data_IF_757597841795
#
_entry.id   IF_757597841795
#
_cell.length_a   1.000
_cell.length_b   1.000
_cell.length_c   1.000
_cell.angle_alpha   90.00
_cell.angle_beta   90.00
_cell.angle_gamma   90.00
#
_symmetry.space_group_name_H-M   'P 1'
#
loop_
_entity.id
_entity.type
_entity.pdbx_description
1 polymer ?
#
# COMPACT_ATOMS: atom_id res chain seq x y z
N UNK A 1 14.53 -20.44 -37.22
CA UNK A 1 14.09 -18.92 -36.94
C UNK A 1 15.10 -18.35 -35.95
N UNK A 2 16.12 -17.98 -35.96
CA UNK A 2 17.27 -17.08 -34.77
C UNK A 2 16.64 -16.55 -33.69
N UNK A 3 16.23 -16.94 -32.81
CA UNK A 3 16.18 -16.83 -31.76
C UNK A 3 17.21 -15.43 -31.15
N UNK A 4 16.97 -14.41 -31.63
CA UNK A 4 17.78 -13.04 -31.25
C UNK A 4 17.71 -13.03 -29.82
N UNK A 5 18.56 -13.72 -28.67
CA UNK A 5 18.75 -13.32 -27.36
C UNK A 5 18.32 -12.04 -26.99
N UNK A 6 17.39 -11.31 -26.31
CA UNK A 6 17.31 -10.21 -26.00
C UNK A 6 17.61 -9.99 -24.60
N UNK A 7 18.98 -9.24 -25.07
CA UNK A 7 19.51 -8.73 -23.94
C UNK A 7 19.61 -7.74 -23.05
N UNK A 8 18.93 -7.87 -21.99
CA UNK A 8 18.35 -6.31 -21.32
C UNK A 8 19.49 -5.18 -20.76
N UNK A 9 20.30 -5.31 -22.19
CA UNK A 9 21.58 -4.36 -22.27
C UNK A 9 21.40 -3.18 -23.38
N UNK A 10 20.08 -3.43 -24.41
CA UNK A 10 19.92 -2.88 -25.98
C UNK A 10 18.93 -1.99 -25.99
N UNK A 11 18.65 -1.80 -24.54
CA UNK A 11 17.18 -0.15 -25.00
C UNK A 11 17.70 0.93 -24.62
N UNK A 12 18.63 1.16 -24.70
CA UNK A 12 19.01 2.65 -24.43
C UNK A 12 19.29 3.11 -25.96
N UNK A 13 18.82 2.74 -26.97
CA UNK A 13 18.54 3.82 -27.93
C UNK A 13 16.81 4.25 -27.68
N UNK A 14 17.11 5.50 -27.04
CA UNK A 14 15.72 6.77 -27.59
C UNK A 14 16.20 7.50 -28.20
N UNK A 15 15.10 7.95 -29.24
CA UNK A 15 15.47 8.16 -30.82
C UNK A 15 16.11 9.62 -29.59
N UNK A 16 17.27 10.41 -29.97
CA UNK A 16 17.40 11.75 -29.55
C UNK A 16 16.00 12.74 -30.04
N UNK A 17 15.26 13.23 -28.83
CA UNK A 17 14.29 14.16 -29.26
C UNK A 17 15.50 15.42 -29.20
N UNK A 18 15.71 15.89 -29.92
CA UNK A 18 16.01 17.43 -30.10
C UNK A 18 15.87 17.91 -28.92
N UNK A 19 17.19 18.28 -28.09
CA UNK A 19 17.15 18.98 -27.08
C UNK A 19 16.84 20.26 -27.35
N UNK A 20 15.45 20.68 -27.28
CA UNK A 20 15.00 22.44 -26.87
C UNK A 20 15.70 22.74 -25.64
N UNK A 21 16.94 23.64 -26.04
CA UNK A 21 17.67 24.29 -24.93
C UNK A 21 17.03 25.02 -23.89
N UNK A 22 15.83 24.85 -22.92
CA UNK A 22 15.72 25.24 -22.03
C UNK A 22 17.03 25.26 -20.69
N UNK A 23 17.47 26.35 -20.32
CA UNK A 23 18.49 26.40 -19.13
C UNK A 23 17.75 26.61 -17.84
N UNK A 24 16.83 24.88 -17.62
CA UNK A 24 16.42 24.90 -16.23
C UNK A 24 16.83 23.91 -15.96
N UNK A 25 17.88 23.67 -15.06
CA UNK A 25 17.87 22.24 -14.60
C UNK A 25 16.83 21.64 -13.58
N UNK A 26 15.98 21.26 -13.61
CA UNK A 26 14.44 20.82 -13.30
C UNK A 26 15.11 19.63 -12.66
N UNK A 27 15.51 19.37 -11.14
CA UNK A 27 15.91 18.21 -10.49
C UNK A 27 14.30 17.58 -10.46
N UNK A 28 14.56 16.15 -10.83
CA UNK A 28 13.06 15.34 -10.84
C UNK A 28 12.40 15.66 -9.90
N UNK A 29 11.40 15.60 -10.32
CA UNK A 29 10.18 16.11 -9.21
C UNK A 29 10.28 14.53 -8.70
N UNK A 30 10.47 13.92 -7.11
CA UNK A 30 10.25 12.88 -6.55
C UNK A 30 8.44 12.99 -6.10
N UNK A 31 7.83 12.27 -7.21
CA UNK A 31 6.47 11.90 -7.18
C UNK A 31 6.38 10.41 -6.15
N UNK A 32 6.22 11.07 -5.07
CA UNK A 32 5.60 9.79 -3.68
C UNK A 32 4.68 9.98 -4.27
N UNK A 33 3.82 9.14 -5.55
CA UNK A 33 2.52 8.41 -5.25
C UNK A 33 2.06 7.32 -4.50
N UNK A 34 2.24 7.85 -3.31
CA UNK A 34 1.59 7.34 -1.77
C UNK A 34 0.33 8.04 -2.29
N UNK A 35 -0.44 7.82 -2.45
CA UNK A 35 -2.04 7.36 -2.15
C UNK A 35 -1.52 6.60 -1.16
N UNK A 36 -2.64 7.08 0.24
CA UNK A 36 -1.77 6.37 1.34
C UNK A 36 -2.45 4.54 1.02
N UNK A 37 -1.61 3.72 0.79
CA UNK A 37 -2.30 2.74 0.86
C UNK A 37 -3.23 2.20 1.62
N UNK A 38 -4.48 1.63 1.55
CA UNK A 38 -5.54 2.05 2.00
C UNK A 38 -5.13 1.92 3.83
N UNK A 39 -4.42 3.00 4.26
CA UNK A 39 -3.71 3.09 5.48
C UNK A 39 -5.14 2.92 6.27
N UNK A 40 -5.23 1.67 6.70
CA UNK A 40 -6.41 1.00 8.01
C UNK A 40 -6.47 2.35 8.55
N UNK A 41 -7.64 2.83 7.78
CA UNK A 41 -8.21 4.20 8.38
C UNK A 41 -8.32 4.35 9.52
N UNK A 42 -7.33 5.26 10.26
CA UNK A 42 -7.59 5.90 11.64
C UNK A 42 -8.60 6.57 11.30
N UNK A 43 -10.09 6.31 10.56
CA UNK A 43 -10.76 7.51 10.61
C UNK A 43 -11.74 7.46 12.03
N UNK A 44 -11.94 8.67 12.49
CA UNK A 44 -12.74 8.74 13.56
C UNK A 44 -14.22 8.88 13.82
N UNK A 45 -14.76 7.17 12.91
CA UNK A 45 -15.73 6.91 13.00
C UNK A 45 -15.49 5.62 14.37
N UNK A 46 -15.45 6.54 15.73
CA UNK A 46 -15.43 5.09 16.72
C UNK A 46 -16.26 3.72 16.18
N UNK A 47 -15.45 3.13 15.79
CA UNK A 47 -16.08 1.43 15.52
C UNK A 47 -15.99 0.69 17.36
N UNK A 48 -17.26 -0.01 17.40
CA UNK A 48 -17.08 -0.85 18.77
C UNK A 48 -15.78 -1.58 19.22
N UNK A 49 -15.07 -1.54 18.05
CA UNK A 49 -13.55 -2.34 17.94
C UNK A 49 -12.62 -1.95 18.50
N UNK A 50 -12.60 0.04 18.32
CA UNK A 50 -11.92 0.97 18.62
C UNK A 50 -11.23 0.05 20.74
N UNK A 51 -12.39 0.13 21.22
CA UNK A 51 -11.66 -0.26 22.25
C UNK A 51 -10.56 -1.43 22.57
N UNK A 52 -10.34 -2.26 21.71
CA UNK A 52 -10.19 -3.49 21.89
C UNK A 52 -8.18 -3.00 21.38
N UNK A 53 -8.24 -2.60 20.33
CA UNK A 53 -6.80 -1.54 20.38
C UNK A 53 -6.16 -1.52 21.82
N UNK A 54 -6.61 -0.83 22.65
CA UNK A 54 -5.73 -0.25 23.79
C UNK A 54 -5.25 -1.44 24.63
N UNK A 55 -5.66 -2.94 24.28
CA UNK A 55 -5.04 -4.11 24.26
C UNK A 55 -3.69 -4.34 24.28
N UNK A 56 -3.19 -3.70 22.94
CA UNK A 56 -1.96 -3.61 22.32
C UNK A 56 -0.73 -2.76 22.90
N UNK A 57 -1.42 -1.97 23.89
CA UNK A 57 -0.51 -1.73 25.41
C UNK A 57 0.15 -2.65 25.92
N UNK A 58 -0.41 -3.98 26.33
CA UNK A 58 -0.44 -4.58 27.00
C UNK A 58 0.06 -6.14 26.33
N UNK A 59 0.94 -5.91 25.28
CA UNK A 59 1.24 -6.97 24.34
C UNK A 59 0.20 -8.56 24.28
N UNK A 60 -0.45 -7.82 23.35
CA UNK A 60 -1.65 -8.71 22.81
C UNK A 60 -0.72 -9.41 21.71
N UNK A 61 -0.81 -10.66 21.36
CA UNK A 61 -0.85 -11.61 20.03
C UNK A 61 -1.62 -10.84 19.32
N UNK A 62 -1.15 -11.22 17.82
CA UNK A 62 -1.86 -11.15 16.56
C UNK A 62 -2.79 -12.73 16.91
N UNK A 63 -4.20 -12.75 16.31
CA UNK A 63 -4.93 -13.95 16.65
C UNK A 63 -4.38 -14.55 15.58
N UNK A 64 -4.00 -14.51 14.39
CA UNK A 64 -3.75 -15.39 13.37
C UNK A 64 -2.12 -15.69 13.05
N UNK A 65 -1.36 -14.56 13.39
CA UNK A 65 -0.52 -15.18 13.28
C UNK A 65 0.53 -15.07 14.61
N UNK A 66 0.37 -15.04 15.93
CA UNK A 66 0.62 -15.15 17.58
C UNK A 66 2.03 -14.09 17.62
N UNK A 67 2.26 -12.82 16.52
CA UNK A 67 3.00 -12.18 16.87
C UNK A 67 2.25 -11.26 17.70
N UNK A 68 3.10 -10.29 18.43
CA UNK A 68 3.11 -9.30 19.51
C UNK A 68 2.66 -8.16 18.70
N UNK A 69 1.61 -7.82 19.08
CA UNK A 69 1.02 -6.73 17.90
C UNK A 69 1.50 -5.09 18.77
N UNK A 70 2.35 -4.12 18.04
CA UNK A 70 2.89 -2.69 17.93
C UNK A 70 1.58 -1.96 17.99
N UNK A 71 1.24 -1.26 19.47
CA UNK A 71 0.54 -0.19 19.44
C UNK A 71 0.46 0.76 18.44
N UNK A 72 -0.10 1.06 18.06
CA UNK A 72 0.12 2.19 16.49
C UNK A 72 0.15 3.82 17.48
N UNK A 73 -0.39 4.20 18.77
CA UNK A 73 0.44 5.16 19.43
C UNK A 73 1.63 5.43 19.71
N UNK A 74 2.06 4.44 19.32
CA UNK A 74 4.07 4.81 19.74
C UNK A 74 4.34 5.17 18.51
N UNK A 75 4.20 3.99 17.41
CA UNK A 75 4.52 5.04 16.06
C UNK A 75 3.83 6.56 15.67
N UNK A 76 2.72 6.97 16.12
CA UNK A 76 2.14 8.40 16.31
C UNK A 76 3.26 9.25 17.36
N UNK A 77 3.67 8.42 18.42
CA UNK A 77 4.47 9.42 19.17
C UNK A 77 5.75 9.75 19.03
N UNK A 78 6.23 8.58 18.15
CA UNK A 78 7.86 8.39 17.42
C UNK A 78 7.79 9.72 16.22
N UNK A 79 6.73 10.03 15.83
CA UNK A 79 6.84 10.20 14.26
C UNK A 79 6.37 12.38 15.29
N UNK A 80 5.93 12.50 16.29
CA UNK A 80 5.40 13.48 16.62
C UNK A 80 6.78 14.54 17.37
N UNK A 81 7.50 13.53 17.99
CA UNK A 81 8.80 13.89 18.55
C UNK A 81 10.26 13.43 17.87
N UNK A 82 9.35 13.38 16.88
CA UNK A 82 11.54 13.24 15.12
C UNK A 82 11.97 12.03 15.58
N UNK A 83 11.57 11.11 16.55
CA UNK A 83 12.45 10.26 16.70
C UNK A 83 13.27 9.58 15.94
N UNK A 84 12.64 9.11 14.47
CA UNK A 84 12.80 8.94 13.41
C UNK A 84 14.04 9.52 12.75
N UNK A 85 14.04 10.83 13.10
CA UNK A 85 15.42 11.70 12.80
C UNK A 85 16.51 11.27 13.69
N UNK A 86 16.73 10.69 14.74
CA UNK A 86 18.08 10.32 15.70
C UNK A 86 18.89 9.61 14.46
N UNK A 87 20.18 9.70 14.69
CA UNK A 87 21.00 8.94 14.25
C UNK A 87 20.72 7.23 15.02
N UNK A 88 20.76 6.42 13.16
CA UNK A 88 20.92 4.76 13.51
C UNK A 88 21.43 4.24 14.60
N UNK A 89 22.42 4.81 15.47
CA UNK A 89 22.84 4.45 16.64
C UNK A 89 22.05 3.97 17.92
N UNK A 90 21.39 5.43 18.27
CA UNK A 90 20.34 5.78 19.34
C UNK A 90 19.01 5.27 18.45
N UNK A 91 18.43 5.64 17.47
CA UNK A 91 17.48 4.96 16.84
C UNK A 91 17.01 3.32 17.05
N UNK A 92 18.11 2.44 16.56
CA UNK A 92 17.94 0.98 16.85
C UNK A 92 17.71 0.65 17.95
N UNK A 93 18.83 1.19 19.11
CA UNK A 93 18.89 0.90 20.48
C UNK A 93 17.10 0.69 20.86
N UNK A 94 16.31 2.36 20.30
CA UNK A 94 14.99 2.31 20.53
C UNK A 94 14.00 1.19 20.12
N UNK A 95 14.21 1.05 18.91
CA UNK A 95 13.57 0.16 18.36
C UNK A 95 13.97 -1.43 18.56
N UNK A 96 15.13 -1.86 19.61
CA UNK A 96 15.44 -3.05 19.52
C UNK A 96 14.25 -3.51 20.77
N UNK A 97 13.70 -2.38 21.19
CA UNK A 97 12.46 -3.14 22.98
C UNK A 97 11.15 -3.60 21.94
N UNK A 98 11.55 -3.47 20.59
CA UNK A 98 9.91 -4.06 19.51
C UNK A 98 10.37 -4.64 18.67
N UNK A 99 11.30 -5.17 18.58
CA UNK A 99 11.96 -6.32 17.41
C UNK A 99 10.83 -7.25 17.38
N UNK A 100 10.07 -7.96 18.35
CA UNK A 100 9.82 -8.88 18.48
C UNK A 100 8.13 -8.65 17.76
N UNK A 101 7.89 -7.53 17.50
CA UNK A 101 6.46 -7.27 17.06
C UNK A 101 7.01 -6.89 15.65
N UNK A 102 7.76 -6.60 15.42
CA UNK A 102 8.63 -6.07 13.51
C UNK A 102 7.94 -7.53 12.54
N UNK A 103 7.30 -7.51 11.32
CA UNK A 103 6.77 -7.82 10.44
C UNK A 103 8.44 -8.70 9.84
N UNK A 104 8.24 -9.68 9.45
CA UNK A 104 9.83 -10.44 8.96
C UNK A 104 10.50 -9.79 8.06
N UNK A 105 9.88 -8.62 7.22
CA UNK A 105 10.44 -8.04 6.12
C UNK A 105 10.83 -6.96 6.64
N UNK A 106 10.48 -6.52 7.57
CA UNK A 106 10.71 -5.10 8.98
C UNK A 106 11.56 -5.65 9.48
N UNK A 107 12.05 -6.94 10.36
CA UNK A 107 12.74 -7.22 10.98
C UNK A 107 14.19 -7.15 10.34
N UNK A 108 14.17 -7.98 8.87
CA UNK A 108 15.15 -8.07 8.30
C UNK A 108 15.86 -6.41 8.00
N UNK A 109 15.02 -5.40 7.40
CA UNK A 109 15.47 -4.26 7.29
C UNK A 109 16.33 -3.92 8.71
N UNK A 110 16.03 -3.70 9.57
CA UNK A 110 16.33 -3.49 10.93
C UNK A 110 17.88 -3.97 11.37
N UNK A 111 17.65 -5.19 11.15
CA UNK A 111 18.66 -5.96 11.50
C UNK A 111 19.85 -5.26 10.08
N UNK A 112 19.57 -5.31 9.10
CA UNK A 112 21.12 -4.42 8.01
C UNK A 112 21.02 -3.13 8.98
N UNK A 113 20.12 -2.30 9.56
CA UNK A 113 20.28 -0.80 9.64
C UNK A 113 21.09 -0.52 11.10
N UNK A 114 20.71 -2.35 11.90
CA UNK A 114 21.59 -2.05 13.09
C UNK A 114 22.66 -2.99 12.59
N UNK A 115 23.55 -3.79 11.99
CA UNK A 115 24.67 -3.84 11.54
C UNK A 115 25.67 -2.09 10.63
N UNK A 116 24.63 -1.73 9.95
CA UNK A 116 25.48 -0.18 9.53
C UNK A 116 26.01 0.48 10.94
N UNK A 117 24.57 0.15 11.68
CA UNK A 117 24.70 1.23 13.56
C UNK A 117 26.12 1.06 13.83
N UNK A 118 26.89 -0.52 13.61
CA UNK A 118 27.94 -0.73 14.48
C UNK A 118 29.10 -0.06 13.97
N UNK A 119 28.97 0.12 12.82
CA UNK A 119 30.62 0.67 11.69
C UNK A 119 29.62 2.87 11.93
N UNK A 120 28.72 2.69 11.06
CA UNK A 120 28.50 3.85 10.95
C UNK A 120 27.32 4.78 12.28
N UNK A 121 27.36 4.40 13.26
CA UNK A 121 26.08 4.97 14.32
C UNK A 121 25.60 6.41 14.02
N UNK A 122 26.20 7.41 13.66
CA UNK A 122 25.60 8.76 13.29
C UNK A 122 24.70 9.23 12.38
N UNK A 123 24.89 7.90 11.30
CA UNK A 123 24.05 8.25 10.04
C UNK A 123 22.64 8.41 10.49
N UNK A 124 21.95 8.83 9.57
CA UNK A 124 20.31 9.37 9.44
C UNK A 124 19.59 7.43 9.11
N UNK A 125 18.45 7.30 9.29
CA UNK A 125 17.73 6.10 8.14
C UNK A 125 18.02 6.52 7.00
N UNK A 126 17.72 7.47 6.53
CA UNK A 126 17.16 7.67 5.47
C UNK A 126 18.74 7.23 4.14
N UNK A 127 19.82 8.14 5.05
CA UNK A 127 21.41 8.26 4.64
C UNK A 127 22.05 6.48 4.43
N UNK A 128 21.48 5.80 5.38
CA UNK A 128 21.71 4.16 5.20
C UNK A 128 20.86 3.73 4.44
N UNK A 129 19.96 3.90 4.12
CA UNK A 129 18.84 2.95 3.87
C UNK A 129 19.40 3.97 1.90
N UNK A 130 19.71 5.12 1.69
CA UNK A 130 20.64 5.40 0.21
C UNK A 130 21.81 4.58 0.12
N UNK A 131 22.60 4.62 0.71
CA UNK A 131 23.80 3.81 0.94
C UNK A 131 23.49 2.48 0.61
N UNK A 132 22.49 1.53 0.81
CA UNK A 132 22.10 0.49 0.42
C UNK A 132 21.66 0.09 -0.78
N UNK A 133 21.18 1.55 -0.92
CA UNK A 133 20.35 1.21 -3.05
C UNK A 133 21.09 0.70 -3.78
N UNK A 134 22.67 0.94 -3.96
CA UNK A 134 23.19 0.02 -5.25
C UNK A 134 23.00 -1.37 -5.33
N UNK A 135 23.48 -1.87 -3.77
CA UNK A 135 23.84 -3.08 -3.37
C UNK A 135 22.19 -4.04 -3.91
N UNK A 136 21.43 -3.28 -3.33
CA UNK A 136 19.87 -4.02 -3.15
C UNK A 136 19.37 -3.90 -4.52
N UNK A 137 19.41 -2.78 -5.40
CA UNK A 137 19.15 -2.45 -6.98
C UNK A 137 19.02 -3.78 -7.39
N UNK A 138 20.59 -4.27 -7.27
CA UNK A 138 21.72 -5.62 -8.27
C UNK A 138 20.57 -6.47 -7.73
N UNK A 139 20.63 -6.97 -6.12
CA UNK A 139 19.93 -7.78 -5.87
C UNK A 139 18.26 -8.28 -6.17
N UNK A 140 17.50 -7.01 -6.18
CA UNK A 140 15.97 -6.92 -6.60
C UNK A 140 15.93 -7.62 -8.30
N UNK A 141 16.84 -6.54 -9.29
CA UNK A 141 17.01 -7.49 -10.73
C UNK A 141 17.16 -8.38 -11.05
N UNK A 142 18.26 -9.23 -9.73
CA UNK A 142 18.43 -10.54 -10.22
C UNK A 142 17.95 -11.11 -9.83
N UNK A 143 16.45 -11.04 -8.37
CA UNK A 143 15.53 -11.77 -7.78
C UNK A 143 14.31 -11.50 -8.92
N UNK A 144 14.09 -10.30 -9.63
CA UNK A 144 13.03 -10.45 -10.87
C UNK A 144 13.03 -11.04 -12.38
N UNK A 145 14.35 -10.67 -12.83
CA UNK A 145 14.53 -11.24 -14.11
C UNK A 145 14.29 -13.16 -14.17
N UNK A 146 14.54 -13.83 -13.77
CA UNK A 146 13.87 -15.35 -14.10
C UNK A 146 12.45 -14.98 -14.07
N UNK A 147 11.73 -14.28 -13.06
CA UNK A 147 9.90 -13.79 -13.25
C UNK A 147 9.80 -13.22 -14.33
N UNK A 148 10.38 -12.16 -14.98
CA UNK A 148 10.47 -11.45 -16.35
C UNK A 148 10.29 -12.46 -17.20
N UNK A 149 11.39 -13.49 -17.50
CA UNK A 149 11.87 -14.11 -18.73
C UNK A 149 10.72 -14.80 -19.02
N UNK A 150 10.15 -15.73 -17.91
CA UNK A 150 9.16 -16.71 -17.68
C UNK A 150 7.79 -16.02 -18.30
N UNK A 151 7.91 -14.86 -18.17
CA UNK A 151 6.59 -13.96 -18.55
C UNK A 151 6.63 -13.62 -19.78
N UNK A 152 7.32 -12.92 -20.53
CA UNK A 152 8.09 -12.91 -21.82
C UNK A 152 8.18 -14.11 -22.46
N UNK A 153 8.00 -15.23 -21.67
CA UNK A 153 8.62 -16.86 -22.97
C UNK A 153 6.73 -16.91 -23.25
N UNK A 154 5.78 -16.97 -21.99
CA UNK A 154 4.90 -16.98 -22.03
C UNK A 154 3.59 -16.04 -22.96
N UNK A 155 4.65 -14.46 -23.31
CA UNK A 155 4.35 -13.49 -24.45
C UNK A 155 4.27 -14.02 -25.35
N UNK A 156 5.29 -14.80 -26.02
CA UNK A 156 5.34 -14.92 -27.36
C UNK A 156 4.93 -15.52 -28.04
N UNK A 157 3.52 -16.44 -27.24
CA UNK A 157 2.62 -16.61 -28.15
C UNK A 157 1.03 -15.68 -28.38
N UNK A 158 1.48 -14.87 -27.84
CA UNK A 158 0.73 -13.32 -28.10
C UNK A 158 0.66 -13.05 -29.30
N UNK A 159 -0.73 -12.50 -29.83
CA UNK A 159 -0.85 -12.21 -31.63
C UNK A 159 0.14 -10.81 -31.45
N UNK A 160 0.33 -10.15 -32.12
CA UNK A 160 1.70 -9.17 -32.78
C UNK A 160 1.19 -7.85 -31.74
N UNK A 161 -0.08 -7.65 -31.94
CA UNK A 161 -1.30 -6.18 -31.52
C UNK A 161 -0.59 -6.54 -29.83
N UNK A 162 -1.07 -7.12 -29.26
CA UNK A 162 -1.30 -8.09 -28.02
C UNK A 162 0.53 -7.60 -27.23
N UNK A 163 1.30 -8.65 -28.29
CA UNK A 163 2.62 -8.73 -27.47
C UNK A 163 3.14 -7.32 -27.40
N UNK A 164 3.05 -6.33 -28.28
CA UNK A 164 3.07 -4.94 -28.38
C UNK A 164 2.86 -4.06 -27.14
N UNK A 165 1.81 -4.62 -26.48
CA UNK A 165 1.26 -3.65 -25.26
C UNK A 165 1.61 -4.16 -24.16
N UNK A 166 1.65 -5.35 -24.35
CA UNK A 166 2.16 -6.45 -23.07
C UNK A 166 3.89 -5.77 -23.10
N UNK A 167 4.50 -5.80 -24.22
CA UNK A 167 5.81 -5.27 -23.50
C UNK A 167 6.19 -3.79 -23.47
N UNK A 168 5.18 -2.94 -23.72
CA UNK A 168 5.40 -1.67 -23.00
C UNK A 168 4.73 -2.15 -21.59
N UNK A 169 4.23 -2.21 -21.23
CA UNK A 169 3.53 -2.41 -19.92
C UNK A 169 5.19 -3.37 -19.04
N UNK A 170 5.66 -4.34 -19.65
CA UNK A 170 6.76 -4.80 -19.48
C UNK A 170 7.69 -3.94 -18.73
N UNK A 171 8.08 -2.74 -19.53
CA UNK A 171 9.31 -2.05 -19.44
C UNK A 171 8.79 -1.23 -18.23
N UNK A 172 7.51 -0.56 -18.70
CA UNK A 172 7.13 0.61 -17.27
C UNK A 172 7.38 -0.47 -16.29
N UNK A 173 6.72 -1.72 -16.05
CA UNK A 173 7.02 -2.08 -14.84
C UNK A 173 8.16 -2.14 -14.12
N UNK A 174 9.20 -2.71 -14.98
CA UNK A 174 10.66 -2.92 -14.54
C UNK A 174 10.77 -2.08 -14.19
N UNK A 175 10.81 -0.43 -14.65
CA UNK A 175 11.34 0.69 -14.14
C UNK A 175 10.82 0.94 -13.17
N UNK A 176 9.60 0.62 -12.55
CA UNK A 176 9.04 0.90 -11.49
C UNK A 176 9.33 0.31 -10.29
N UNK A 177 9.66 -1.13 -10.59
CA UNK A 177 9.85 -2.38 -9.49
C UNK A 177 11.70 -2.11 -9.33
N UNK A 178 12.45 -0.78 -10.11
CA UNK A 178 14.21 -0.42 -9.54
C UNK A 178 13.67 1.05 -9.52
N UNK A 179 12.78 1.60 -8.98
CA UNK A 179 12.27 2.80 -8.61
C UNK A 179 12.77 3.81 -9.89
N UNK A 180 13.03 3.38 -11.18
CA UNK A 180 13.75 4.49 -12.18
C UNK A 180 12.38 5.40 -12.35
N UNK A 181 12.85 6.58 -13.62
CA UNK A 181 11.37 7.48 -13.30
C UNK A 181 11.09 6.84 -14.85
N UNK A 182 9.55 7.33 -14.48
CA UNK A 182 9.00 6.80 -16.09
C UNK A 182 8.12 7.83 -16.37
N UNK A 183 8.37 8.31 -17.98
CA UNK A 183 6.77 9.16 -18.58
C UNK A 183 5.42 8.15 -18.77
N UNK A 184 4.63 8.77 -17.97
CA UNK A 184 3.06 8.74 -17.41
C UNK A 184 2.49 9.07 -18.48
N UNK A 185 1.56 8.62 -18.92
CA UNK A 185 0.38 9.40 -20.03
C UNK A 185 -0.39 9.97 -18.82
N UNK A 186 -1.16 11.11 -19.04
CA UNK A 186 -1.98 11.91 -18.46
C UNK A 186 -3.48 11.49 -18.94
N UNK A 187 -4.10 11.19 -17.55
CA UNK A 187 -5.65 10.36 -17.61
C UNK A 187 -6.90 11.59 -16.72
N UNK A 188 -7.57 12.13 -17.52
CA UNK A 188 -8.75 12.61 -17.15
C UNK A 188 -9.62 11.86 -15.65
N UNK A 189 -9.16 10.70 -16.44
CA UNK A 189 -10.31 9.47 -15.36
C UNK A 189 -9.65 9.41 -13.84
N UNK A 190 -8.32 9.15 -14.33
CA UNK A 190 -7.09 8.65 -13.11
C UNK A 190 -6.96 9.91 -12.27
N UNK A 191 -7.22 11.45 -13.05
CA UNK A 191 -6.87 12.24 -12.31
C UNK A 191 -8.42 12.86 -11.45
N UNK A 192 -9.88 12.62 -11.87
CA UNK A 192 -10.84 12.53 -11.38
C UNK A 192 -10.74 11.78 -10.00
N UNK A 193 -10.43 10.21 -10.22
CA UNK A 193 -10.85 9.38 -9.59
C UNK A 193 -9.73 9.44 -8.34
N UNK A 194 -8.58 10.12 -8.14
CA UNK A 194 -7.63 10.73 -7.23
C UNK A 194 -8.19 11.56 -6.26
N UNK A 195 -9.07 12.39 -6.90
CA UNK A 195 -9.25 13.50 -6.38
C UNK A 195 -10.40 13.63 -5.78
N UNK A 196 -11.84 12.48 -6.01
CA UNK A 196 -12.67 12.20 -5.14
C UNK A 196 -12.20 11.35 -3.94
N UNK A 197 -11.09 10.22 -4.12
CA UNK A 197 -10.34 9.92 -2.82
C UNK A 197 -10.25 10.87 -2.18
N UNK A 198 -9.38 11.67 -2.35
CA UNK A 198 -9.31 12.69 -1.39
C UNK A 198 -10.06 13.90 -0.79
N UNK A 199 -11.43 14.01 -1.96
CA UNK A 199 -12.74 14.59 -1.17
C UNK A 199 -13.05 13.25 -0.22
N UNK A 200 -13.20 12.15 -0.62
CA UNK A 200 -13.84 11.37 0.68
C UNK A 200 -13.60 11.15 1.72
N UNK A 201 -12.15 11.46 1.89
CA UNK A 201 -11.06 11.72 3.21
C UNK A 201 -11.29 12.64 4.18
N UNK A 202 -11.56 14.12 3.34
CA UNK A 202 -11.79 15.30 3.74
C UNK A 202 -13.57 15.47 4.46
N UNK A 203 -14.11 14.61 3.60
CA UNK A 203 -15.91 14.45 3.47
C UNK A 203 -15.73 13.91 5.55
N UNK A 204 -14.42 12.66 5.98
CA UNK A 204 -14.52 12.25 6.94
C UNK A 204 -14.41 13.06 7.87
N UNK A 205 -13.30 13.57 7.76
CA UNK A 205 -12.50 14.02 8.75
C UNK A 205 -12.15 15.83 8.69
N UNK A 206 -13.01 16.54 7.71
CA UNK A 206 -12.80 18.02 7.29
C UNK A 206 -14.24 18.75 8.09
N UNK A 207 -13.85 19.91 8.76
CA UNK A 207 -14.83 20.95 8.92
C UNK A 207 -16.02 21.44 7.63
N UNK A 208 -17.05 21.58 7.72
CA UNK A 208 -18.35 22.45 6.85
C UNK A 208 -17.40 22.85 5.71
N UNK A 209 -16.61 23.53 5.83
CA UNK A 209 -15.72 24.90 5.23
C UNK A 209 -15.29 23.85 4.15
N UNK A 210 -14.21 22.87 4.53
CA UNK A 210 -13.80 22.52 3.69
C UNK A 210 -14.35 21.24 2.82
N UNK A 211 -15.04 20.46 3.54
CA UNK A 211 -16.14 19.62 2.66
C UNK A 211 -17.02 20.35 1.67
N UNK A 212 -17.43 21.55 1.66
CA UNK A 212 -17.83 22.44 0.91
C UNK A 212 -17.05 22.60 0.12
N UNK A 213 -16.12 23.38 -0.03
CA UNK A 213 -15.14 23.49 -0.86
C UNK A 213 -14.34 21.64 -2.10
N UNK A 214 -14.11 20.93 -1.03
CA UNK A 214 -13.65 20.09 -1.93
C UNK A 214 -14.64 19.17 -2.74
N UNK A 215 -15.94 19.67 -2.60
CA UNK A 215 -17.17 18.93 -3.19
C UNK A 215 -17.57 20.48 -4.48
N UNK A 216 -16.74 20.87 -4.65
CA UNK A 216 -17.23 22.60 -5.35
C UNK A 216 -15.59 21.94 -6.55
N UNK A 217 -14.59 21.81 -5.87
CA UNK A 217 -13.29 21.27 -6.73
C UNK A 217 -13.66 20.01 -7.74
N UNK A 218 -14.16 19.30 -6.98
CA UNK A 218 -14.41 17.87 -7.77
C UNK A 218 -15.46 17.80 -8.90
N UNK A 219 -16.50 19.27 -8.69
CA UNK A 219 -17.29 19.65 -9.48
C UNK A 219 -16.92 20.60 -10.73
N UNK A 220 -15.87 21.24 -10.39
CA UNK A 220 -14.93 21.92 -10.86
C UNK A 220 -14.12 21.45 -12.19
N UNK A 221 -13.48 20.27 -11.63
CA UNK A 221 -12.67 19.41 -12.33
C UNK A 221 -13.84 18.57 -13.19
N UNK A 222 -14.87 18.04 -12.60
CA UNK A 222 -15.41 16.79 -13.68
C UNK A 222 -15.99 17.73 -14.49
N UNK A 223 -16.26 19.79 -14.60
CA UNK A 223 -16.61 20.50 -16.00
C UNK A 223 -15.67 20.70 -16.66
N UNK A 224 -14.57 20.84 -16.22
CA UNK A 224 -13.00 21.30 -17.05
C UNK A 224 -12.60 19.71 -17.78
N UNK A 225 -12.36 18.66 -17.25
CA UNK A 225 -11.87 17.81 -17.87
C UNK A 225 -12.65 16.55 -18.38
N UNK A 226 -14.03 16.58 -18.32
CA UNK A 226 -15.14 15.99 -18.76
C UNK A 226 -16.07 16.31 -20.43
N UNK A 227 -15.39 17.61 -20.48
CA UNK A 227 -15.77 17.74 -21.70
C UNK A 227 -15.27 17.04 -23.02
N UNK A 228 -16.22 16.20 -23.06
CA UNK A 228 -16.72 15.36 -24.11
C UNK A 228 -15.81 14.82 -25.24
N UNK A 229 -15.01 13.91 -25.14
CA UNK A 229 -15.26 13.04 -26.30
C UNK A 229 -16.05 11.79 -26.19
N UNK A 230 -17.56 12.53 -26.57
CA UNK A 230 -18.42 11.72 -26.88
C UNK A 230 -18.02 11.29 -28.47
N UNK A 231 -17.41 10.46 -28.69
CA UNK A 231 -17.67 9.59 -30.30
C UNK A 231 -16.18 8.71 -30.47
N UNK A 232 -15.46 8.79 -29.60
CA UNK A 232 -14.07 7.36 -30.11
C UNK A 232 -13.93 6.70 -28.91
N UNK A 233 -14.71 5.82 -28.67
CA UNK A 233 -14.67 4.85 -28.04
C UNK A 233 -13.39 4.17 -28.82
N UNK A 234 -12.36 4.63 -28.58
CA UNK A 234 -11.17 3.70 -29.05
C UNK A 234 -10.87 2.28 -27.45
N UNK A 235 -11.61 1.36 -28.29
CA UNK A 235 -11.21 0.37 -28.50
C UNK A 235 -9.73 -0.45 -28.54
N UNK A 236 -8.64 -0.52 -27.85
CA UNK A 236 -7.58 -1.23 -28.25
C UNK A 236 -6.19 -0.48 -28.78
N UNK A 237 -6.41 0.68 -28.38
CA UNK A 237 -5.00 1.67 -28.35
C UNK A 237 -3.81 0.66 -27.67
N UNK A 238 -2.70 1.00 -28.18
CA UNK A 238 -1.74 0.26 -27.01
C UNK A 238 -1.03 1.63 -26.04
N UNK A 239 -0.53 1.09 -25.29
CA UNK A 239 0.03 2.19 -24.08
C UNK A 239 0.70 3.44 -25.04
N UNK A 240 2.06 2.89 -26.06
CA UNK A 240 2.47 3.83 -26.73
C UNK A 240 1.68 4.47 -27.70
N UNK A 241 0.82 4.71 -28.30
CA UNK A 241 -0.32 5.19 -29.55
C UNK A 241 -0.81 6.11 -28.22
N UNK A 242 -1.59 5.64 -26.79
CA UNK A 242 -2.10 6.47 -26.33
C UNK A 242 -1.37 7.44 -25.71
N UNK A 243 0.49 7.34 -25.15
CA UNK A 243 1.25 8.49 -25.30
C UNK A 243 1.40 9.16 -26.28
N UNK A 244 1.80 8.76 -27.16
CA UNK A 244 1.55 9.97 -28.46
C UNK A 244 0.79 10.21 -28.83
N UNK A 245 -0.33 10.00 -28.48
CA UNK A 245 -1.80 10.71 -29.22
C UNK A 245 -2.07 12.35 -27.95
N UNK A 246 -1.45 11.46 -27.03
CA UNK A 246 -1.86 12.27 -25.25
C UNK A 246 -0.51 13.34 -25.64
N UNK A 247 0.32 13.31 -26.21
CA UNK A 247 1.31 14.55 -26.48
C UNK A 247 1.60 15.29 -27.82
N UNK A 248 0.78 14.99 -28.68
CA UNK A 248 0.29 16.05 -29.89
C UNK A 248 0.17 17.43 -28.91
N UNK A 249 0.65 18.30 -30.00
CA UNK A 249 0.10 19.50 -29.60
C UNK A 249 -1.04 20.22 -29.23
N UNK A 250 -1.88 19.69 -29.81
CA UNK A 250 -3.29 20.20 -29.52
C UNK A 250 -3.84 19.41 -28.33
N UNK A 251 -3.13 18.39 -27.95
CA UNK A 251 -3.80 17.50 -27.07
C UNK A 251 -3.20 18.11 -25.47
N UNK A 252 -2.13 18.61 -25.98
CA UNK A 252 -1.11 18.72 -24.75
C UNK A 252 -1.16 20.28 -24.45
N UNK A 253 -1.42 21.49 -25.47
CA UNK A 253 -2.18 22.65 -25.35
C UNK A 253 -3.58 22.70 -24.35
N UNK A 254 -4.72 21.53 -25.37
CA UNK A 254 -5.71 21.45 -23.94
C UNK A 254 -5.78 20.96 -22.73
N UNK A 255 -5.04 19.89 -22.74
CA UNK A 255 -4.76 18.99 -20.85
C UNK A 255 -4.15 20.29 -20.10
N UNK A 256 -2.79 21.22 -20.82
CA UNK A 256 -2.27 22.21 -20.15
C UNK A 256 -3.46 23.30 -19.59
N UNK A 257 -4.29 23.69 -20.60
CA UNK A 257 -5.11 24.81 -20.38
C UNK A 257 -6.15 24.23 -19.55
N UNK A 258 -6.91 22.85 -19.24
CA UNK A 258 -7.70 22.91 -18.49
C UNK A 258 -6.64 22.45 -16.76
N UNK A 259 -5.76 22.02 -17.10
CA UNK A 259 -4.87 21.80 -15.69
C UNK A 259 -4.71 23.33 -14.99
N UNK A 260 -4.44 24.04 -15.98
CA UNK A 260 -4.43 25.65 -15.17
C UNK A 260 -5.41 26.28 -14.64
N UNK A 261 -6.56 26.25 -15.53
CA UNK A 261 -7.48 26.89 -15.13
C UNK A 261 -8.09 26.09 -13.79
N UNK A 262 -7.77 24.54 -13.74
CA UNK A 262 -7.92 23.53 -12.15
C UNK A 262 -7.35 24.33 -11.20
N UNK A 263 -6.27 24.45 -11.39
CA UNK A 263 -5.34 24.81 -10.32
C UNK A 263 -5.34 26.43 -10.22
N UNK A 264 -5.72 27.05 -10.99
CA UNK A 264 -6.32 28.63 -10.39
C UNK A 264 -7.36 28.51 -9.70
N UNK A 265 -8.70 27.67 -9.39
CA UNK A 265 -9.68 27.23 -9.22
C UNK A 265 -9.10 26.99 -7.32
N UNK A 266 -7.89 26.03 -7.36
CA UNK A 266 -7.78 25.35 -6.44
C UNK A 266 -7.31 26.63 -5.42
N UNK A 267 -5.93 27.12 -5.96
CA UNK A 267 -4.82 28.36 -5.57
C UNK A 267 -6.11 28.84 -5.10
N UNK A 268 -7.39 29.52 -5.48
CA UNK A 268 -8.39 30.67 -4.74
C UNK A 268 -9.58 29.48 -3.70
N UNK A 269 -9.04 28.70 -3.12
CA UNK A 269 -10.11 27.31 -2.50
C UNK A 269 -9.27 27.57 -0.85
N UNK A 270 -10.37 27.33 0.12
CA UNK A 270 -10.01 26.89 1.07
C UNK A 270 -8.94 25.79 1.30
N UNK A 271 -8.78 24.85 0.34
CA UNK A 271 -7.91 23.94 0.41
C UNK A 271 -6.77 23.94 -0.20
N UNK A 272 -6.28 25.52 -0.46
CA UNK A 272 -5.02 25.63 -1.15
C UNK A 272 -3.79 25.26 -0.91
N UNK A 273 -3.68 24.66 0.71
CA UNK A 273 -2.87 24.48 1.51
C UNK A 273 -2.69 22.65 1.80
N UNK A 274 -3.73 21.98 0.82
CA UNK A 274 -4.06 20.76 1.38
C UNK A 274 -3.11 20.02 0.33
N UNK A 275 -1.67 19.55 1.19
CA UNK A 275 -0.48 18.58 0.90
C UNK A 275 -1.18 17.43 -0.42
N UNK A 276 -1.75 16.69 -0.02
CA UNK A 276 -2.41 15.69 -0.86
C UNK A 276 -2.78 15.87 -2.44
N UNK A 277 -3.55 17.28 -2.18
CA UNK A 277 -4.16 18.01 -3.59
C UNK A 277 -2.75 18.58 -3.80
N UNK A 278 -2.18 19.53 -3.46
CA UNK A 278 -0.60 19.69 -4.06
C UNK A 278 0.16 18.84 -4.47
N UNK A 279 0.32 17.64 -4.15
CA UNK A 279 1.12 16.43 -5.03
C UNK A 279 0.35 15.87 -5.96
N UNK A 280 -1.17 15.92 -5.70
CA UNK A 280 -1.76 15.19 -7.25
C UNK A 280 -1.77 16.26 -8.26
N UNK A 281 -1.78 17.70 -8.07
CA UNK A 281 -1.32 18.70 -9.07
C UNK A 281 0.18 18.60 -9.79
N UNK A 282 1.16 18.39 -9.01
CA UNK A 282 2.49 18.12 -8.84
C UNK A 282 2.94 16.68 -9.85
N UNK A 283 1.71 15.95 -9.76
CA UNK A 283 1.65 14.74 -10.58
C UNK A 283 0.84 14.47 -11.72
N UNK A 284 0.22 15.69 -11.69
CA UNK A 284 -0.61 15.65 -12.62
C UNK A 284 -0.02 16.95 -13.78
N UNK A 285 0.36 17.84 -13.30
CA UNK A 285 1.50 18.61 -14.20
C UNK A 285 2.49 17.80 -14.94
N UNK A 286 3.48 16.85 -14.28
CA UNK A 286 4.08 15.80 -14.77
C UNK A 286 4.03 15.07 -15.85
N UNK A 287 2.50 14.52 -15.41
CA UNK A 287 2.05 13.27 -16.40
C UNK A 287 1.37 14.34 -17.82
N UNK A 288 0.96 15.62 -18.03
CA UNK A 288 0.99 16.29 -18.81
C UNK A 288 1.47 17.36 -19.88
N UNK A 289 3.01 17.28 -19.25
CA UNK A 289 3.79 17.68 -19.80
C UNK A 289 5.03 16.63 -20.62
N UNK A 290 4.75 15.13 -20.15
CA UNK A 290 5.87 14.22 -20.30
C UNK A 290 7.00 14.41 -19.36
N UNK A 291 7.14 14.93 -18.29
CA UNK A 291 8.25 14.77 -17.42
C UNK A 291 8.33 13.12 -16.83
N UNK A 292 9.85 12.87 -16.69
CA UNK A 292 9.78 12.13 -15.54
C UNK A 292 9.95 11.62 -14.81
N UNK A 293 8.76 10.53 -14.45
CA UNK A 293 8.29 10.60 -12.67
C UNK A 293 8.95 9.37 -12.07
N UNK A 294 8.77 9.73 -10.71
CA UNK A 294 9.03 8.45 -10.13
C UNK A 294 7.88 7.70 -9.97
N UNK A 295 7.34 6.36 -10.54
CA UNK A 295 6.23 5.30 -9.87
C UNK A 295 6.21 4.37 -9.34
N UNK A 296 6.16 4.03 -7.80
CA UNK A 296 6.04 3.04 -7.33
C UNK A 296 5.30 1.79 -8.26
N UNK A 297 6.46 0.44 -8.01
CA UNK A 297 5.38 -0.66 -8.50
C UNK A 297 4.51 -1.12 -7.38
N UNK A 298 3.30 -1.04 -7.92
CA UNK A 298 2.20 -1.97 -7.16
C UNK A 298 2.01 -3.40 -7.62
N UNK A 299 2.19 -4.23 -7.09
CA UNK A 299 1.85 -5.42 -7.85
C UNK A 299 0.16 -5.63 -8.29
N UNK A 300 -0.88 -4.97 -7.32
CA UNK A 300 -2.63 -4.79 -7.81
C UNK A 300 -2.97 -4.34 -8.77
N UNK A 301 -1.68 -3.45 -9.02
CA UNK A 301 -2.36 -2.56 -10.51
C UNK A 301 -1.63 -2.98 -11.96
N UNK A 302 -0.47 -3.50 -11.75
CA UNK A 302 0.09 -4.67 -12.56
C UNK A 302 -0.54 -5.44 -13.25
N UNK A 303 -1.14 -6.46 -12.47
CA UNK A 303 -2.19 -7.43 -12.46
C UNK A 303 -3.09 -7.27 -12.88
N UNK A 304 -3.61 -6.38 -12.62
CA UNK A 304 -5.39 -5.44 -13.12
C UNK A 304 -4.48 -4.96 -14.70
N UNK A 305 -3.90 -4.61 -15.17
CA UNK A 305 -3.52 -3.68 -16.49
C UNK A 305 -2.97 -5.58 -17.27
N UNK A 306 -2.38 -5.59 -16.35
CA UNK A 306 -2.29 -7.07 -17.30
C UNK A 306 -3.44 -8.38 -17.81
N UNK A 307 -4.28 -8.38 -16.93
CA UNK A 307 -5.77 -8.68 -17.33
C UNK A 307 -6.75 -8.75 -18.22
N UNK A 308 -6.09 -6.69 -18.38
CA UNK A 308 -7.26 -6.14 -19.26
C UNK A 308 -6.61 -6.85 -20.73
N UNK A 309 -5.09 -6.96 -20.54
CA UNK A 309 -4.67 -6.96 -22.06
C UNK A 309 -5.23 -9.07 -22.00
N UNK A 310 -4.83 -9.52 -21.39
CA UNK A 310 -5.33 -11.15 -21.17
C UNK A 310 -6.71 -11.59 -21.35
N UNK A 311 -8.06 -10.62 -20.70
CA UNK A 311 -8.74 -10.63 -21.48
C UNK A 311 -9.34 -10.89 -22.85
N UNK A 312 -8.54 -10.64 -23.71
CA UNK A 312 -8.54 -10.35 -24.71
C UNK A 312 -8.27 -11.93 -25.57
N UNK A 313 -7.72 -12.45 -24.63
CA UNK A 313 -7.27 -13.96 -25.08
C UNK A 313 -8.74 -14.32 -24.59
N UNK A 314 -8.83 -15.60 -25.72
CA UNK A 314 -9.98 -16.70 -25.08
C UNK A 314 -9.92 -17.89 -24.18
N UNK A 315 -7.87 -18.14 -24.23
CA UNK A 315 -7.67 -18.89 -23.41
C UNK A 315 -7.36 -18.27 -22.00
N UNK A 316 -8.43 -19.19 -21.14
CA UNK A 316 -8.49 -18.49 -19.79
C UNK A 316 -7.39 -19.07 -18.90
N UNK A 317 -6.72 -20.39 -19.45
CA UNK A 317 -5.43 -21.37 -18.53
C UNK A 317 -4.35 -20.00 -18.75
N UNK A 318 -3.96 -20.00 -20.12
CA UNK A 318 -2.90 -18.69 -20.48
C UNK A 318 -3.24 -17.71 -19.52
N UNK A 319 -4.02 -16.93 -19.56
CA UNK A 319 -4.40 -15.62 -19.26
C UNK A 319 -3.86 -15.99 -17.20
N UNK A 320 -4.17 -17.24 -16.77
CA UNK A 320 -4.15 -17.28 -15.23
C UNK A 320 -2.73 -17.93 -15.37
N UNK A 321 -1.77 -18.67 -15.83
CA UNK A 321 -0.34 -18.42 -15.84
C UNK A 321 -0.01 -17.23 -15.96
N UNK A 322 -0.40 -15.92 -16.50
CA UNK A 322 0.28 -14.76 -16.39
C UNK A 322 0.33 -14.35 -15.07
N UNK A 323 -0.97 -14.34 -14.47
CA UNK A 323 -0.90 -13.98 -12.88
C UNK A 323 -0.61 -14.67 -12.32
N UNK A 324 -0.11 -15.80 -12.43
CA UNK A 324 0.71 -16.90 -11.20
C UNK A 324 2.14 -16.22 -11.22
N UNK A 325 2.66 -16.49 -12.08
CA UNK A 325 3.73 -15.80 -12.67
C UNK A 325 3.95 -14.19 -11.95
N UNK A 326 3.12 -13.36 -12.39
CA UNK A 326 2.66 -11.89 -11.87
C UNK A 326 3.09 -11.92 -10.33
N UNK A 327 2.41 -13.21 -9.60
CA UNK A 327 1.79 -13.11 -8.41
C UNK A 327 3.55 -12.97 -7.18
N UNK A 328 4.81 -13.75 -8.28
CA UNK A 328 5.85 -13.90 -7.73
C UNK A 328 6.87 -12.74 -8.01
N UNK A 329 6.31 -11.27 -8.82
CA UNK A 329 6.89 -10.18 -8.32
C UNK A 329 7.45 -9.72 -6.95
N UNK A 330 8.78 -9.49 -6.76
CA UNK A 330 8.71 -8.69 -5.00
C UNK A 330 8.14 -7.20 -5.04
N UNK A 331 7.63 -7.33 -4.11
CA UNK A 331 6.91 -5.97 -3.31
C UNK A 331 7.90 -5.90 -1.93
N UNK A 332 8.16 -4.55 -2.03
CA UNK A 332 8.63 -3.78 -0.54
C UNK A 332 7.98 -4.87 1.00
N UNK A 333 6.67 -5.89 1.15
CA UNK A 333 6.57 -6.13 1.89
C UNK A 333 6.62 -8.29 2.16
N UNK A 334 7.31 -8.54 1.18
CA UNK A 334 8.03 -9.67 0.84
C UNK A 334 9.10 -9.76 0.62
N UNK A 335 9.94 -8.75 0.07
CA UNK A 335 11.39 -8.92 0.07
C UNK A 335 12.01 -7.28 0.41
N UNK A 336 13.26 -7.31 1.27
CA UNK A 336 14.10 -6.64 1.56
C UNK A 336 14.48 -5.50 0.79
N UNK A 337 14.88 -6.35 -0.37
CA UNK A 337 15.71 -5.69 -1.00
C UNK A 337 14.52 -4.75 -2.21
N UNK A 338 13.41 -5.24 -2.26
CA UNK A 338 12.39 -4.13 -2.70
C UNK A 338 11.58 -3.58 -1.70
N UNK A 339 12.38 -3.34 -0.75
CA UNK A 339 12.12 -2.61 0.37
C UNK A 339 12.37 -1.64 0.36
N UNK A 340 14.05 -1.83 0.50
CA UNK A 340 15.45 -0.84 0.32
C UNK A 340 14.81 0.37 -0.89
N UNK A 341 15.08 -0.61 -1.88
CA UNK A 341 14.74 0.35 -3.11
C UNK A 341 13.73 1.11 -3.33
N UNK A 342 12.71 0.96 -2.92
CA UNK A 342 11.25 1.45 -2.99
C UNK A 342 11.59 3.19 -1.47
N UNK A 343 12.64 2.65 -0.94
CA UNK A 343 12.48 3.87 0.45
C UNK A 343 14.05 4.96 0.43
N UNK A 344 14.60 4.07 -0.47
CA UNK A 344 16.09 4.80 -0.79
C UNK A 344 15.99 6.41 -0.60
N UNK A 345 15.08 6.66 -1.62
CA UNK A 345 14.94 8.58 -1.26
C UNK A 345 14.03 9.25 -0.60
N UNK A 346 13.41 8.31 0.37
CA UNK A 346 12.24 8.27 1.23
C UNK A 346 12.88 9.34 2.31
N UNK A 347 11.69 9.89 3.30
CA UNK A 347 12.63 10.83 4.59
C UNK A 347 12.38 9.66 5.98
N UNK A 348 13.47 10.13 6.66
CA UNK A 348 13.25 8.96 7.89
C UNK A 348 11.86 8.79 8.66
N UNK A 349 11.15 9.48 8.53
CA UNK A 349 10.12 9.12 9.53
C UNK A 349 9.14 8.64 8.53
N UNK A 350 9.14 8.92 7.05
CA UNK A 350 8.44 7.86 6.04
C UNK A 350 9.07 6.02 6.11
N UNK A 351 10.44 6.19 6.15
CA UNK A 351 10.59 4.97 6.54
C UNK A 351 10.55 4.34 7.06
N UNK A 352 10.80 4.67 8.83
CA UNK A 352 10.55 4.02 9.91
C UNK A 352 9.14 3.89 10.17
N UNK A 353 8.42 4.35 9.37
CA UNK A 353 6.66 4.75 9.62
C UNK A 353 6.40 3.22 9.00
N UNK A 354 7.20 2.89 7.95
CA UNK A 354 6.61 2.06 6.99
C UNK A 354 7.14 0.67 7.33
N UNK A 355 8.23 0.84 8.16
CA UNK A 355 8.76 -0.28 8.92
C UNK A 355 8.04 -0.76 10.20
N UNK A 356 7.29 0.27 10.66
CA UNK A 356 6.39 -0.47 11.83
C UNK A 356 5.13 -0.52 11.82
N UNK A 357 4.47 0.11 10.54
CA UNK A 357 3.29 0.36 10.50
C UNK A 357 2.66 -1.04 10.22
N UNK A 358 3.26 -2.33 9.18
CA UNK A 358 2.37 -3.59 8.67
C UNK A 358 2.27 -3.97 10.26
N UNK A 359 3.24 -3.91 11.46
CA UNK A 359 3.02 -4.77 12.99
C UNK A 359 2.04 -3.81 13.73
N UNK A 360 1.57 -2.60 13.33
CA UNK A 360 0.68 -2.25 13.99
C UNK A 360 -0.61 -2.37 14.52
N UNK A 361 -1.11 -2.68 15.74
CA UNK A 361 -2.55 -3.09 16.31
C UNK A 361 -3.40 -2.69 15.17
N UNK A 362 -4.51 -3.38 14.60
CA UNK A 362 -5.40 -3.12 14.17
C UNK A 362 -6.52 -3.83 14.35
N UNK A 363 -8.10 -3.78 14.02
CA UNK A 363 -9.13 -4.59 14.23
C UNK A 363 -9.18 -5.37 13.05
N UNK A 364 -9.44 -6.24 13.00
CA UNK A 364 -10.23 -6.96 12.03
C UNK A 364 -11.72 -7.66 12.39
N UNK A 365 -12.55 -8.03 11.45
CA UNK A 365 -14.10 -8.43 11.14
C UNK A 365 -13.94 -9.66 10.98
N UNK A 366 -13.76 -10.85 12.04
CA UNK A 366 -13.75 -11.96 12.06
C UNK A 366 -14.78 -12.77 10.47
N UNK A 367 -15.78 -12.20 10.81
CA UNK A 367 -16.83 -12.46 9.82
C UNK A 367 -16.86 -11.04 9.08
N UNK A 368 -16.46 -10.72 7.37
CA UNK A 368 -15.85 -9.16 6.87
C UNK A 368 -17.52 -8.65 6.86
N UNK A 369 -17.28 -7.70 6.98
CA UNK A 369 -19.07 -7.09 6.45
C UNK A 369 -19.57 -6.91 4.96
N UNK A 370 -18.69 -7.02 4.38
CA UNK A 370 -19.06 -7.49 2.53
C UNK A 370 -19.86 -9.05 2.77
N UNK A 371 -19.26 -9.80 3.46
CA UNK A 371 -19.85 -11.12 3.96
C UNK A 371 -21.10 -10.86 5.05
N UNK A 372 -21.93 -10.09 5.05
CA UNK A 372 -22.94 -10.14 6.53
C UNK A 372 -22.42 -9.89 7.65
N UNK A 373 -20.86 -9.52 8.11
CA UNK A 373 -20.30 -9.21 9.84
C UNK A 373 -20.63 -8.42 10.08
N UNK A 374 -21.69 -8.75 11.54
CA UNK A 374 -21.66 -7.43 11.80
C UNK A 374 -20.94 -6.58 12.75
N UNK A 375 -21.31 -5.32 13.08
CA UNK A 375 -20.23 -4.36 13.95
C UNK A 375 -20.67 -4.33 15.35
N UNK A 376 -20.50 -5.99 16.11
CA UNK A 376 -20.55 -6.37 16.95
C UNK A 376 -19.20 -6.72 18.01
N UNK A 377 -19.12 -6.61 19.16
CA UNK A 377 -17.72 -6.66 19.88
C UNK A 377 -16.90 -8.22 19.46
N UNK A 378 -17.79 -9.22 19.94
CA UNK A 378 -17.67 -10.44 19.29
C UNK A 378 -17.16 -11.05 17.73
N UNK A 379 -17.36 -10.30 16.81
CA UNK A 379 -17.01 -10.00 15.87
C UNK A 379 -15.96 -9.64 15.37
N UNK A 380 -15.28 -8.59 16.08
CA UNK A 380 -13.86 -8.48 16.28
C UNK A 380 -13.32 -9.31 17.03
N UNK A 381 -11.43 -9.44 16.26
CA UNK A 381 -10.50 -9.52 16.49
C UNK A 381 -9.08 -8.64 16.33
N UNK A 382 -7.79 -8.67 17.27
CA UNK A 382 -6.79 -7.93 17.29
C UNK A 382 -5.95 -8.68 16.19
N UNK A 383 -5.11 -7.86 14.71
CA UNK A 383 -4.50 -8.29 14.34
C UNK A 383 -3.56 -7.31 13.64
N UNK A 384 -2.47 -7.47 13.12
CA UNK A 384 -1.47 -6.41 12.96
C UNK A 384 -1.93 -6.13 11.39
N UNK A 385 -2.28 -4.59 11.40
CA UNK A 385 -2.40 -4.01 10.12
C UNK A 385 -1.99 -4.81 8.60
N UNK A 386 -0.95 -5.80 8.56
CA UNK A 386 -0.20 -6.46 7.38
C UNK A 386 -1.57 -7.41 7.31
N UNK A 387 -1.14 -8.33 8.28
CA UNK A 387 -2.30 -9.18 8.26
C UNK A 387 -3.84 -9.04 7.99
N UNK A 388 -4.61 -8.17 8.53
CA UNK A 388 -5.88 -7.46 7.90
C UNK A 388 -5.82 -7.24 7.07
N UNK A 389 -5.21 -6.45 5.87
CA UNK A 389 -4.66 -6.38 4.46
C UNK A 389 -4.39 -7.11 3.23
N UNK A 390 -4.04 -8.87 4.16
CA UNK A 390 -4.47 -9.91 3.83
C UNK A 390 -5.12 -10.72 3.38
N UNK A 391 -5.68 -10.74 4.90
CA UNK A 391 -7.16 -10.86 4.86
C UNK A 391 -8.10 -10.69 4.02
N UNK A 392 -8.00 -9.06 4.13
CA UNK A 392 -9.30 -8.82 3.30
C UNK A 392 -10.56 -9.18 3.60
N UNK A 393 -11.36 -9.94 3.31
CA UNK A 393 -12.54 -10.46 3.22
C UNK A 393 -12.86 -11.96 2.61
N UNK A 394 -11.64 -12.69 2.96
CA UNK A 394 -11.26 -14.28 2.98
C UNK A 394 -11.99 -14.51 4.06
N UNK A 395 -12.99 -15.70 3.75
CA UNK A 395 -14.19 -16.23 4.84
C UNK A 395 -12.98 -17.11 5.74
N UNK A 396 -13.03 -16.79 7.02
CA UNK A 396 -12.45 -17.57 8.21
C UNK A 396 -12.00 -18.85 8.01
N UNK A 397 -12.89 -19.87 7.50
CA UNK A 397 -12.82 -21.45 6.94
C UNK A 397 -11.54 -21.55 5.57
N UNK A 398 -11.65 -21.14 4.53
CA UNK A 398 -10.61 -20.64 3.54
C UNK A 398 -9.33 -19.59 4.32
N UNK A 399 -9.93 -19.22 5.31
CA UNK A 399 -8.23 -18.55 5.67
C UNK A 399 -7.38 -19.84 6.55
N UNK A 400 -7.84 -20.41 7.17
CA UNK A 400 -7.51 -21.65 8.09
C UNK A 400 -6.38 -22.63 6.68
N UNK A 401 -7.47 -23.07 5.70
CA UNK A 401 -6.60 -23.14 4.88
C UNK A 401 -5.25 -23.33 4.80
N UNK A 402 -5.37 -22.15 4.12
CA UNK A 402 -4.14 -21.52 3.68
C UNK A 402 -2.90 -21.09 5.16
N UNK A 403 -3.63 -20.92 6.24
CA UNK A 403 -2.96 -20.60 7.27
C UNK A 403 -3.49 -21.25 8.92
N UNK A 404 -2.94 -22.28 8.99
CA UNK A 404 -3.67 -23.32 9.45
C UNK A 404 -3.18 -23.21 11.05
N UNK A 405 -1.36 -22.96 11.22
CA UNK A 405 -1.41 -22.57 12.45
C UNK A 405 -2.29 -20.90 13.32
N UNK A 406 -3.02 -20.94 12.68
CA UNK A 406 -4.04 -19.46 13.28
C UNK A 406 -5.14 -20.36 14.45
N UNK A 407 -4.95 -21.85 14.06
CA UNK A 407 -5.95 -22.82 14.97
C UNK A 407 -4.94 -22.69 16.68
N UNK A 408 -3.49 -22.05 16.60
CA UNK A 408 -3.14 -22.15 17.77
C UNK A 408 -2.59 -20.80 18.20
N UNK A 409 -2.85 -19.97 17.48
CA UNK A 409 -2.36 -18.21 17.48
C UNK A 409 -4.18 -18.04 18.23
N UNK A 410 -5.13 -18.27 18.13
CA UNK A 410 -6.18 -17.95 18.43
C UNK A 410 -6.80 -18.64 19.86
N UNK A 411 -5.47 -19.65 19.87
CA UNK A 411 -5.62 -20.13 21.53
C UNK A 411 -4.76 -19.16 22.59
N UNK A 412 -3.54 -18.55 22.04
CA UNK A 412 -2.68 -17.80 22.39
C UNK A 412 -3.41 -16.41 22.89
N UNK A 413 -4.11 -16.40 21.45
CA UNK A 413 -4.66 -14.93 21.67
C UNK A 413 -5.39 -14.55 22.98
N UNK A 414 -6.35 -15.98 22.80
CA UNK A 414 -7.50 -16.01 24.27
C UNK A 414 -7.41 -15.73 25.75
N UNK A 415 -5.57 -16.74 25.74
CA UNK A 415 -4.93 -17.41 26.78
C UNK A 415 -4.47 -15.89 27.60
N UNK A 416 -4.07 -14.79 26.24
CA UNK A 416 -3.39 -13.52 26.83
C UNK A 416 -4.87 -12.40 27.34
N UNK A 417 -5.71 -12.97 26.20
CA UNK A 417 -7.61 -11.71 27.16
C UNK A 417 -7.25 -12.34 28.63
N UNK A 418 -7.68 -13.88 29.00
CA UNK A 418 -7.59 -14.37 29.67
C UNK A 418 -6.88 -13.72 31.29
N UNK A 419 -5.67 -13.72 30.82
CA UNK A 419 -4.52 -12.81 31.78
C UNK A 419 -4.55 -11.42 31.80
N UNK A 420 -5.24 -10.76 30.83
CA UNK A 420 -5.55 -9.49 30.72
C UNK A 420 -6.55 -9.19 31.65
N UNK A 421 -7.94 -10.24 31.71
CA UNK A 421 -8.77 -9.92 32.02
C UNK A 421 -8.65 -10.53 33.64
N UNK A 422 -7.95 -11.06 34.66
CA UNK A 422 -7.32 -11.57 35.26
C UNK A 422 -6.69 -10.44 36.17
N UNK A 423 -5.93 -9.22 35.43
CA UNK A 423 -5.28 -8.41 35.90
C UNK A 423 -5.71 -7.27 35.71
N UNK A 424 -7.48 -7.24 35.87
CA UNK A 424 -8.04 -6.33 36.06
C UNK A 424 -7.85 -4.66 34.69
N UNK A 425 -7.12 -5.36 33.24
CA UNK A 425 -7.08 -4.77 32.52
C UNK A 425 -8.08 -3.85 31.77
N UNK A 426 -9.13 -5.27 31.73
CA UNK A 426 -10.31 -5.00 30.66
C UNK A 426 -11.21 -4.07 31.69
N UNK A 427 -11.35 -4.01 33.07
CA UNK A 427 -11.76 -2.57 34.09
C UNK A 427 -10.95 -1.18 33.71
N UNK A 428 -10.29 -1.33 33.43
CA UNK A 428 -8.66 -0.14 33.69
C UNK A 428 -9.11 0.57 32.44
N UNK A 429 -9.81 -0.35 31.48
CA UNK A 429 -9.65 0.31 29.80
C UNK A 429 -11.49 0.81 29.87
N UNK A 430 -12.21 0.05 30.68
CA UNK A 430 -13.79 -0.03 30.43
C UNK A 430 -13.82 1.32 31.44
N UNK A 431 -13.05 1.56 32.21
CA UNK A 431 -13.48 3.44 33.64
C UNK A 431 -12.91 4.44 31.98
N UNK A 432 -12.20 4.16 31.22
CA UNK A 432 -11.83 5.45 30.71
C UNK A 432 -12.13 5.82 29.02
N UNK A 433 -13.42 4.67 29.33
CA UNK A 433 -14.48 5.03 27.82
C UNK A 433 -15.45 5.34 28.02
N UNK A 434 -16.60 6.05 27.31
CA UNK A 434 -17.79 6.39 27.04
C UNK A 434 -18.67 5.35 28.16
N UNK A 435 -19.81 5.44 28.73
CA UNK A 435 -20.62 4.42 29.21
C UNK A 435 -21.17 3.27 28.41
N UNK A 436 -21.08 3.55 27.00
CA UNK A 436 -22.09 2.32 26.28
C UNK A 436 -21.01 1.28 25.90
N UNK A 437 -19.36 1.80 26.27
CA UNK A 437 -18.39 0.44 25.61
C UNK A 437 -17.59 0.23 26.76
N UNK A 438 -18.14 -1.12 27.09
CA UNK A 438 -17.41 -2.19 28.71
C UNK A 438 -16.89 -3.06 27.42
N UNK A 439 -15.48 -3.49 28.36
CA UNK A 439 -15.08 -4.48 27.29
C UNK A 439 -14.99 -5.67 29.08
N UNK A 440 -15.54 -6.48 29.29
CA UNK A 440 -15.65 -7.81 30.15
C UNK A 440 -15.00 -9.19 29.50
N UNK A 441 -15.36 -9.76 30.97
CA UNK A 441 -15.67 -11.69 30.05
C UNK A 441 -15.87 -12.32 29.41
N UNK A 442 -17.72 -11.51 29.38
CA UNK A 442 -18.07 -11.93 27.85
C UNK A 442 -17.93 -11.71 26.34
N UNK A 443 -16.87 -10.52 26.17
CA UNK A 443 -16.00 -10.51 24.89
C UNK A 443 -15.38 -12.01 24.63
N UNK A 444 -14.64 -12.53 25.64
CA UNK A 444 -13.95 -13.67 25.56
C UNK A 444 -14.74 -14.79 25.24
N UNK A 445 -15.58 -14.98 25.82
CA UNK A 445 -16.68 -15.97 25.97
C UNK A 445 -17.54 -15.98 24.12
N UNK A 446 -17.70 -14.50 23.81
CA UNK A 446 -18.43 -14.67 22.56
C UNK A 446 -17.25 -14.66 21.23
N UNK A 447 -16.20 -14.23 21.45
CA UNK A 447 -15.08 -14.48 20.54
C UNK A 447 -14.83 -15.89 20.98
N UNK A 448 -14.78 -16.65 21.67
CA UNK A 448 -14.84 -18.50 21.37
C UNK A 448 -15.48 -18.96 20.71
N UNK A 449 -17.24 -18.32 21.11
CA UNK A 449 -17.91 -18.88 20.47
C UNK A 449 -17.99 -18.61 18.57
N UNK A 450 -17.42 -17.51 18.26
CA UNK A 450 -17.49 -16.96 16.82
C UNK A 450 -16.69 -17.72 16.59
N UNK A 451 -15.54 -17.64 17.14
CA UNK A 451 -14.48 -18.74 16.29
C UNK A 451 -14.77 -20.05 16.10
N UNK A 452 -15.88 -20.50 17.02
CA UNK A 452 -16.10 -22.11 16.71
C UNK A 452 -17.16 -22.22 15.52
N UNK A 453 -17.90 -21.37 15.75
CA UNK A 453 -19.50 -21.63 14.44
C UNK A 453 -18.67 -20.77 13.26
N UNK A 454 -17.77 -20.00 13.14
CA UNK A 454 -17.17 -20.14 11.45
C UNK A 454 -15.89 -20.56 11.25
N UNK A 455 -15.61 -21.41 11.98
CA UNK A 455 -14.58 -23.04 12.19
C UNK A 455 -15.08 -23.97 11.18
N UNK A 456 -14.25 -24.24 10.40
CA UNK A 456 -15.20 -25.86 9.29
C UNK A 456 -16.08 -26.61 10.24
N UNK A 457 -17.56 -27.62 9.88
CA UNK A 457 -17.97 -28.02 10.67
C UNK A 457 -17.42 -29.36 11.26
N UNK A 458 -16.39 -29.68 10.29
CA UNK A 458 -15.67 -31.13 10.46
C UNK A 458 -14.03 -30.80 11.24
N UNK A 459 -13.98 -29.57 11.12
CA UNK A 459 -13.05 -28.89 12.03
C UNK A 459 -12.97 -27.88 12.92
N UNK A 460 -13.79 -28.24 13.84
CA UNK A 460 -14.31 -27.00 14.28
C UNK A 460 -13.31 -26.69 15.38
N UNK A 461 -12.70 -25.29 15.78
CA UNK A 461 -12.00 -24.84 16.75
C UNK A 461 -12.41 -24.35 18.02
N UNK A 462 -11.94 -25.70 19.00
CA UNK A 462 -12.76 -25.14 20.87
C UNK A 462 -11.37 -24.36 21.11
N UNK A 463 -11.64 -23.53 21.62
CA UNK A 463 -10.69 -22.17 22.56
C UNK A 463 -10.91 -22.74 23.63
N UNK A 464 -9.87 -23.22 24.63
CA UNK A 464 -10.13 -23.60 26.26
C UNK A 464 -9.89 -22.17 26.70
N UNK A 465 -11.42 -21.90 27.63
CA UNK A 465 -11.63 -20.91 28.11
C UNK A 465 -11.89 -20.89 29.71
N UNK A 466 -11.46 -22.43 29.88
CA UNK A 466 -11.81 -22.71 31.34
C UNK A 466 -11.02 -22.11 32.84
N UNK A 467 -9.66 -21.21 32.23
CA UNK A 467 -8.86 -20.61 33.50
C UNK A 467 -9.74 -19.26 33.58
N UNK A 468 -10.87 -18.64 32.08
CA UNK A 468 -11.58 -17.71 32.97
C UNK A 468 -12.39 -17.67 33.84
N UNK A 469 -12.82 -19.06 34.55
CA UNK A 469 -13.71 -19.88 35.56
C UNK A 469 -13.12 -20.20 36.85
N UNK A 470 -11.96 -20.16 37.02
CA UNK A 470 -10.72 -19.77 37.91
C UNK A 470 -10.42 -18.80 38.64
#
# INVERSE_FOLDING_TARGET
MNIQSISFNTYYNVPQIQQIKHNAVSNPVHINSTLPCDCVSFSGVSHGGDILKKLSAFGIPDMYTGQILLNPKIIEKWQNKGVFNYPIGRLTEIISNYEHSLMPIDKQFFHIIKGIAKTSPDLTLSEATKELYPKHKKLLLRAQQPIFEGIIRLACDLPKDLYEEFSELMNITNKRLLNDPVVLPFSEKEFLYKLKRIGDNITIKGNKREIHAINKLISSARAIFNSEQRGQKIFGKKIKQKLETQMLPENLKRNSTNFALFKEIFENSPLRKNEYIIRLLENTSAKIHGFPSYAQFERKSFIHELKKITRKLKNRKFAQEFTNLSLKLPTSKDNVSAFIVKYADESNSKIGTNMLIGASCSVDHLLAKKNGGASKLANYGLTSAETNRQKTNIYFDKWLKIHPETRQNCQKYVDRLIELYKQGIFEKISKAESKHKQLDKSYIEDFAATIYDMSPENNRIILDISKLYE
#
